data_IF_615948146521
#
_entry.id   IF_615948146521
#
_cell.length_a   1.000
_cell.length_b   1.000
_cell.length_c   1.000
_cell.angle_alpha   90.00
_cell.angle_beta   90.00
_cell.angle_gamma   90.00
#
_symmetry.space_group_name_H-M   'P 1'
#
loop_
_entity.id
_entity.type
_entity.pdbx_description
1 polymer ?
#
# COMPACT_ATOMS: atom_id res chain seq x y z
N UNK A 1 -3.79 14.56 -43.44
CA UNK A 1 -2.60 13.58 -43.22
C UNK A 1 -2.32 13.86 -41.53
N UNK A 2 -2.12 14.92 -41.28
CA UNK A 2 -1.91 15.77 -39.98
C UNK A 2 -2.58 15.03 -38.83
N UNK A 3 -4.27 15.39 -39.09
CA UNK A 3 -4.76 15.10 -38.20
C UNK A 3 -5.45 13.64 -37.38
N UNK A 4 -4.88 12.93 -38.28
CA UNK A 4 -4.53 11.28 -38.30
C UNK A 4 -3.42 11.24 -37.26
N UNK A 5 -1.96 11.65 -37.09
CA UNK A 5 -0.99 11.63 -36.73
C UNK A 5 -1.22 12.27 -35.27
N UNK A 6 -2.18 13.06 -35.28
CA UNK A 6 -2.00 13.98 -33.85
C UNK A 6 -3.30 13.38 -32.88
N UNK A 7 -4.14 12.25 -34.16
CA UNK A 7 -5.19 11.37 -32.86
C UNK A 7 -4.31 10.48 -32.20
N UNK A 8 -3.89 9.92 -32.85
CA UNK A 8 -3.09 8.39 -32.73
C UNK A 8 -1.74 8.56 -31.52
N UNK A 9 -1.45 10.08 -31.58
CA UNK A 9 -0.14 10.31 -30.64
C UNK A 9 -0.99 10.55 -29.47
N UNK A 10 -2.65 11.18 -28.96
CA UNK A 10 -3.12 11.26 -28.56
C UNK A 10 -3.43 9.88 -28.16
N UNK A 11 -3.92 9.18 -28.55
CA UNK A 11 -4.66 8.11 -27.72
C UNK A 11 -3.40 6.88 -27.51
N UNK A 12 -2.54 7.30 -27.94
CA UNK A 12 -0.99 6.39 -26.94
C UNK A 12 -0.79 6.89 -26.26
N UNK A 13 -1.02 8.51 -25.79
CA UNK A 13 -0.41 8.96 -24.76
C UNK A 13 -1.94 8.38 -23.56
N UNK A 14 -3.12 8.84 -23.99
CA UNK A 14 -3.80 8.23 -23.04
C UNK A 14 -3.92 6.55 -22.52
N UNK A 15 -3.63 5.61 -23.44
CA UNK A 15 -3.37 4.30 -23.35
C UNK A 15 -2.01 3.95 -22.36
N UNK A 16 -0.90 4.61 -22.68
CA UNK A 16 0.40 4.86 -22.02
C UNK A 16 0.02 5.30 -20.62
N UNK A 17 -0.24 6.19 -20.40
CA UNK A 17 -0.78 6.65 -19.18
C UNK A 17 -1.79 5.79 -18.30
N UNK A 18 -2.79 5.67 -18.91
CA UNK A 18 -3.78 4.46 -18.06
C UNK A 18 -3.29 2.86 -17.53
N UNK A 19 -2.02 2.21 -18.69
CA UNK A 19 -1.34 1.46 -18.72
C UNK A 19 -0.27 1.50 -17.37
N UNK A 20 0.49 2.25 -17.51
CA UNK A 20 1.40 3.14 -16.52
C UNK A 20 0.21 3.06 -15.06
N UNK A 21 -1.23 3.92 -15.27
CA UNK A 21 -2.09 3.69 -13.60
C UNK A 21 -2.08 2.43 -13.31
N UNK A 22 -2.36 1.66 -14.00
CA UNK A 22 -2.39 0.15 -13.86
C UNK A 22 -1.03 -0.95 -13.14
N UNK A 23 -0.44 -0.81 -13.98
CA UNK A 23 1.26 -1.42 -13.42
C UNK A 23 1.35 -0.86 -11.81
N UNK A 24 0.80 0.76 -11.66
CA UNK A 24 1.33 1.14 -10.09
C UNK A 24 0.28 0.75 -9.52
N UNK A 25 -0.88 0.64 -9.43
CA UNK A 25 -1.81 -0.11 -8.36
C UNK A 25 -1.69 -1.40 -8.29
N UNK A 26 -0.79 -2.06 -9.41
CA UNK A 26 -0.45 -3.61 -8.69
C UNK A 26 0.32 -3.97 -8.17
N UNK A 27 1.79 -2.54 -8.53
CA UNK A 27 2.61 -3.03 -7.74
C UNK A 27 2.13 -2.46 -6.34
N UNK A 28 1.46 -1.44 -6.52
CA UNK A 28 0.63 -1.09 -5.04
C UNK A 28 0.42 -2.10 -4.23
N UNK A 29 -0.73 -3.17 -4.64
CA UNK A 29 -1.60 -4.80 -4.07
C UNK A 29 -0.17 -5.70 -3.86
N UNK A 30 0.99 -5.46 -4.61
CA UNK A 30 2.43 -6.38 -4.20
C UNK A 30 2.93 -5.70 -3.21
N UNK A 31 2.84 -4.88 -2.55
CA UNK A 31 3.15 -4.27 -1.48
C UNK A 31 3.20 -5.26 0.12
N UNK A 32 4.51 -5.90 0.71
CA UNK A 32 4.47 -6.12 2.01
C UNK A 32 2.94 -5.47 3.33
N UNK A 33 2.54 -5.81 3.63
CA UNK A 33 1.36 -5.49 4.21
C UNK A 33 0.34 -4.96 3.82
N UNK A 34 0.21 -4.68 2.52
CA UNK A 34 -1.03 -4.42 1.85
C UNK A 34 -2.21 -4.71 1.82
N UNK A 35 -2.24 -6.26 2.19
CA UNK A 35 -3.36 -7.22 2.42
C UNK A 35 -3.16 -8.18 3.38
N UNK A 36 -3.96 -8.80 3.80
CA UNK A 36 -3.93 -9.72 4.93
C UNK A 36 -2.93 -11.47 4.06
N UNK A 37 -3.21 -11.71 3.18
CA UNK A 37 -2.24 -12.54 2.09
C UNK A 37 -0.95 -12.29 2.40
N UNK A 38 -0.80 -11.06 2.24
CA UNK A 38 0.89 -10.12 2.15
C UNK A 38 1.38 -9.55 3.57
N UNK A 39 0.46 -10.07 4.54
CA UNK A 39 0.78 -9.32 5.94
C UNK A 39 2.15 -9.62 6.38
N UNK A 40 2.74 -8.26 7.12
CA UNK A 40 4.03 -8.22 7.13
C UNK A 40 4.44 -9.46 8.91
N UNK A 41 5.12 -10.37 8.67
CA UNK A 41 5.50 -10.99 9.85
C UNK A 41 6.45 -10.51 10.57
N UNK A 42 5.66 -10.44 11.99
CA UNK A 42 6.80 -10.25 13.10
C UNK A 42 6.57 -10.72 14.03
N UNK A 43 7.95 -10.89 14.48
CA UNK A 43 8.18 -11.49 16.00
C UNK A 43 7.77 -11.20 17.37
N UNK A 44 8.03 -9.39 17.03
CA UNK A 44 8.15 -8.48 18.35
C UNK A 44 7.54 -7.24 17.55
N UNK A 45 6.40 -6.66 19.29
CA UNK A 45 5.84 -5.90 18.75
C UNK A 45 6.20 -4.79 18.77
N UNK A 46 7.27 -4.13 18.80
CA UNK A 46 8.62 -2.87 18.21
C UNK A 46 8.97 -3.04 17.24
N UNK A 47 8.83 -4.29 16.51
CA UNK A 47 8.89 -4.36 15.08
C UNK A 47 7.96 -3.41 13.76
N UNK A 48 6.68 -3.73 14.62
CA UNK A 48 5.65 -2.76 14.06
C UNK A 48 5.68 -1.34 13.79
N UNK A 49 6.47 -1.12 15.02
CA UNK A 49 6.19 0.74 15.80
C UNK A 49 7.52 1.25 14.36
N UNK A 50 8.77 0.38 14.50
CA UNK A 50 9.56 0.06 13.34
C UNK A 50 9.47 0.62 11.88
N UNK A 51 8.34 -0.61 11.57
CA UNK A 51 8.15 -0.58 10.17
C UNK A 51 6.94 0.95 10.18
N UNK A 52 6.58 1.08 10.80
CA UNK A 52 5.31 2.24 10.57
C UNK A 52 5.84 3.44 10.73
N UNK A 53 7.20 3.73 11.76
CA UNK A 53 7.90 5.16 11.39
C UNK A 53 8.55 5.28 10.21
N UNK A 54 9.10 4.39 9.39
CA UNK A 54 9.71 4.07 7.81
C UNK A 54 8.54 4.17 6.67
N UNK A 55 7.34 4.03 7.02
CA UNK A 55 6.34 3.89 6.59
C UNK A 55 6.12 5.09 5.59
N UNK A 56 6.11 5.41 3.70
CA UNK A 56 5.94 5.83 3.46
C UNK A 56 4.70 5.81 2.23
N UNK A 57 4.15 6.71 1.96
CA UNK A 57 2.75 6.52 1.27
C UNK A 57 3.51 5.66 -0.27
N UNK A 58 1.97 5.00 -0.69
CA UNK A 58 2.20 4.03 -1.59
C UNK A 58 2.48 4.84 -3.03
N UNK A 59 1.35 6.01 -3.37
CA UNK A 59 1.25 6.81 -3.64
C UNK A 59 2.12 7.80 -3.99
N UNK A 60 2.36 8.76 -3.37
CA UNK A 60 2.76 10.26 -2.85
C UNK A 60 4.46 10.06 -2.70
N UNK A 61 4.58 8.83 -2.30
CA UNK A 61 6.08 8.85 -1.84
C UNK A 61 6.23 9.73 -0.26
N UNK A 62 5.54 10.39 -0.17
CA UNK A 62 5.69 11.70 1.41
C UNK A 62 5.55 10.56 2.66
N UNK A 63 5.86 11.00 3.84
CA UNK A 63 5.50 10.29 4.99
C UNK A 63 3.87 9.77 5.31
N UNK A 64 3.36 9.06 5.91
CA UNK A 64 2.35 8.95 6.55
C UNK A 64 2.52 8.67 7.67
N UNK A 65 1.12 9.33 8.30
CA UNK A 65 1.33 8.99 9.90
C UNK A 65 0.21 8.46 10.47
N UNK A 66 0.43 7.36 11.65
CA UNK A 66 -0.86 6.40 11.67
C UNK A 66 -1.85 7.10 13.04
N UNK A 67 -3.36 6.95 12.05
CA UNK A 67 -4.50 7.46 12.77
C UNK A 67 -5.10 6.58 13.45
N UNK A 68 -4.87 5.30 13.26
CA UNK A 68 -5.22 4.36 14.30
C UNK A 68 -4.82 3.08 14.28
N UNK A 69 -5.63 1.79 15.05
CA UNK A 69 -5.02 0.66 14.72
C UNK A 69 -5.96 -0.58 15.72
N UNK A 70 -5.90 -2.11 14.82
CA UNK A 70 -6.82 -2.65 15.22
C UNK A 70 -6.42 -3.72 14.89
N UNK A 71 -6.92 -4.63 16.00
CA UNK A 71 -6.42 -6.37 15.66
C UNK A 71 -7.71 -6.95 14.84
N UNK A 72 -7.51 -8.01 14.20
CA UNK A 72 -7.70 -8.95 13.57
C UNK A 72 -7.79 -10.12 13.36
N UNK A 73 -8.37 -11.27 13.41
CA UNK A 73 -8.20 -12.65 13.79
C UNK A 73 -8.70 -13.01 12.45
N UNK A 74 -8.33 -14.04 11.98
CA UNK A 74 -8.62 -14.81 10.72
C UNK A 74 -8.24 -16.15 10.77
N UNK A 75 -8.66 -17.29 10.98
CA UNK A 75 -8.66 -18.46 11.48
C UNK A 75 -8.08 -18.84 12.87
N UNK A 76 -6.26 -19.27 12.67
CA UNK A 76 -5.41 -19.30 14.09
C UNK A 76 -4.65 -18.32 13.59
N UNK A 77 -4.90 -17.61 12.73
CA UNK A 77 -4.22 -16.31 12.21
C UNK A 77 -4.55 -15.03 12.91
N UNK A 78 -3.82 -14.16 13.78
CA UNK A 78 -3.60 -12.75 14.16
C UNK A 78 -3.20 -11.73 13.67
N UNK A 79 -3.62 -11.27 13.33
CA UNK A 79 -3.44 -9.81 12.75
C UNK A 79 -3.25 -8.80 13.38
N UNK A 80 -2.51 -7.54 13.60
CA UNK A 80 -2.44 -6.27 13.76
C UNK A 80 -2.68 -5.29 12.53
N UNK A 81 -3.14 -4.71 12.00
CA UNK A 81 -3.95 -3.34 11.17
C UNK A 81 -4.04 -2.27 11.66
N UNK A 82 -3.04 -1.21 10.83
CA UNK A 82 -2.46 0.27 11.21
C UNK A 82 -3.00 0.97 10.03
N UNK A 83 -3.86 1.79 10.54
CA UNK A 83 -4.20 2.76 9.68
C UNK A 83 -3.29 4.16 9.22
N UNK A 84 -2.85 4.74 8.39
CA UNK A 84 -1.71 5.46 7.81
C UNK A 84 -2.41 6.42 7.27
N UNK A 85 -2.05 7.65 7.19
CA UNK A 85 -2.79 8.36 6.26
C UNK A 85 -1.45 9.51 5.66
N UNK A 86 -1.42 9.65 4.45
CA UNK A 86 -0.49 9.95 3.69
C UNK A 86 -0.43 11.60 4.00
N UNK A 87 0.83 12.20 4.76
CA UNK A 87 0.88 13.84 5.01
C UNK A 87 0.41 14.77 3.58
N UNK A 88 0.55 14.42 2.38
CA UNK A 88 1.11 15.29 1.24
C UNK A 88 -0.31 14.76 0.25
N UNK A 89 -0.48 13.86 -0.13
CA UNK A 89 -2.09 13.29 -0.81
C UNK A 89 -3.46 12.96 0.06
N UNK A 90 -3.21 12.64 1.50
CA UNK A 90 -4.40 12.96 2.41
C UNK A 90 -4.84 10.91 2.33
N UNK A 91 -4.57 10.45 1.11
CA UNK A 91 -5.16 8.99 1.35
C UNK A 91 -4.58 8.10 2.42
N UNK A 92 -5.96 7.41 2.80
CA UNK A 92 -5.66 6.15 4.17
C UNK A 92 -4.94 4.65 3.52
N UNK A 93 -4.76 4.47 3.71
CA UNK A 93 -3.46 2.99 3.41
C UNK A 93 -3.95 2.20 4.73
N UNK A 94 -4.22 0.60 4.72
CA UNK A 94 -4.02 0.12 5.58
C UNK A 94 -2.39 -1.05 5.38
N UNK A 95 -1.83 -0.96 6.67
CA UNK A 95 -0.78 -2.10 6.81
C UNK A 95 -1.12 -3.32 7.74
N UNK A 96 -1.28 -4.41 7.55
CA UNK A 96 -1.45 -5.51 8.32
C UNK A 96 0.08 -6.50 8.41
N UNK A 97 -0.44 -6.50 9.85
CA UNK A 97 0.93 -7.80 10.41
C UNK A 97 0.21 -9.03 11.30
N UNK A 98 1.15 -9.85 10.67
CA UNK A 98 0.86 -10.98 11.25
C UNK A 98 1.78 -11.60 12.54
N UNK A 99 1.20 -11.28 13.58
CA UNK A 99 1.33 -10.90 15.11
C UNK A 99 1.08 -12.25 15.79
N UNK A 100 1.03 -13.46 15.08
CA UNK A 100 0.63 -14.56 15.69
C UNK A 100 1.98 -15.31 16.13
N UNK A 101 3.18 -15.07 15.50
CA UNK A 101 4.43 -15.68 16.03
C UNK A 101 5.19 -14.81 17.41
N UNK A 102 4.32 -13.34 17.55
CA UNK A 102 4.95 -12.67 18.92
C UNK A 102 3.74 -13.22 20.37
N UNK A 103 2.91 -14.40 20.25
CA UNK A 103 2.41 -15.16 21.22
C UNK A 103 2.64 -16.22 21.44
N UNK A 104 3.58 -16.42 20.90
CA UNK A 104 4.43 -18.11 21.13
C UNK A 104 5.98 -17.96 21.71
#
# INVERSE_FOLDING_TARGET
MWSILFTLAIVAALVGMAVRRWQERIQRSRRPGATIERAMVVRRFDEIDAVLQQYRCSVCGEDARRVGEFSRSVGERRFRVARMVCRGCGREERVHFDVSAAFH
#
